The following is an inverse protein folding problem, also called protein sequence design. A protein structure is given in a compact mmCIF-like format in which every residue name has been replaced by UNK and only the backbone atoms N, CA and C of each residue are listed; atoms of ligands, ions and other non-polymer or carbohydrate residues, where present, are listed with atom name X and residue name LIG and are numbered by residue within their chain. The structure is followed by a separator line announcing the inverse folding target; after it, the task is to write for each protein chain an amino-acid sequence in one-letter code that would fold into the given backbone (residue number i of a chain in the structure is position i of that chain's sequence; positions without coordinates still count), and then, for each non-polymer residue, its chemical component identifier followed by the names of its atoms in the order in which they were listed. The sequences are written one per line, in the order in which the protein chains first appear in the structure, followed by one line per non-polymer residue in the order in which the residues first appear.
data_IF_844907355587
#
_entry.id   IF_844907355587
#
_cell.length_a   1.000
_cell.length_b   1.000
_cell.length_c   1.000
_cell.angle_alpha   90.00
_cell.angle_beta   90.00
_cell.angle_gamma   90.00
#
_symmetry.space_group_name_H-M   'P 1'
#
loop_
_entity.id
_entity.type
_entity.pdbx_description
1 polymer ?
#
# COMPACT_ATOMS: atom_id res chain seq x y z
N UNK A 1 -8.79 21.17 -38.23
CA UNK A 1 -7.72 21.36 -37.63
C UNK A 1 -6.98 20.74 -37.10
N UNK A 2 -5.58 20.81 -37.85
CA UNK A 2 -4.71 19.50 -37.12
C UNK A 2 -4.23 19.24 -35.97
N UNK A 3 -3.88 20.53 -35.29
CA UNK A 3 -3.49 20.32 -33.95
C UNK A 3 -4.69 19.82 -33.20
N UNK A 4 -5.78 20.39 -33.13
CA UNK A 4 -6.72 20.64 -32.02
C UNK A 4 -8.01 19.71 -32.11
N UNK A 5 -8.01 18.77 -33.37
CA UNK A 5 -9.28 17.64 -33.40
C UNK A 5 -8.75 16.78 -32.55
N UNK A 6 -9.67 16.14 -32.09
CA UNK A 6 -9.51 15.11 -30.93
C UNK A 6 -11.21 14.25 -31.17
N UNK A 7 -10.76 13.10 -31.33
CA UNK A 7 -11.86 12.02 -31.19
C UNK A 7 -11.97 11.08 -29.96
N UNK A 8 -13.10 10.66 -29.78
CA UNK A 8 -13.61 9.70 -28.30
C UNK A 8 -13.02 8.15 -28.31
N UNK A 9 -12.35 7.50 -29.51
CA UNK A 9 -12.36 6.26 -29.42
C UNK A 9 -10.74 6.34 -28.95
N UNK A 10 -9.99 5.76 -28.05
CA UNK A 10 -9.17 5.77 -27.52
C UNK A 10 -8.23 4.33 -28.32
N UNK A 11 -8.70 3.96 -29.16
CA UNK A 11 -8.22 2.75 -29.66
C UNK A 11 -7.42 3.24 -31.12
N UNK A 12 -8.68 4.34 -31.89
CA UNK A 12 -8.23 4.89 -32.79
C UNK A 12 -6.75 6.33 -32.65
N UNK A 13 -7.10 6.65 -31.42
CA UNK A 13 -5.85 7.46 -30.80
C UNK A 13 -4.49 6.28 -30.83
N UNK A 14 -5.08 5.40 -29.98
CA UNK A 14 -3.37 5.05 -30.14
C UNK A 14 -2.86 4.82 -31.46
N UNK A 15 -3.05 4.55 -32.12
CA UNK A 15 -2.94 3.57 -33.79
C UNK A 15 -2.36 5.02 -34.32
N UNK A 16 -3.08 6.21 -34.44
CA UNK A 16 -2.47 7.44 -35.44
C UNK A 16 -1.28 8.28 -34.12
N UNK A 17 -1.89 8.75 -32.15
CA UNK A 17 -1.32 9.58 -31.82
C UNK A 17 -0.07 8.57 -31.03
N UNK A 18 -0.44 7.46 -30.66
CA UNK A 18 0.53 6.74 -29.65
C UNK A 18 0.16 6.91 -28.39
N UNK A 19 0.75 6.22 -27.28
CA UNK A 19 0.34 5.66 -25.82
C UNK A 19 0.08 6.88 -25.19
N UNK A 20 1.34 7.54 -25.04
CA UNK A 20 1.29 9.02 -24.83
C UNK A 20 -0.43 10.06 -24.77
N UNK A 21 -0.75 10.09 -26.00
CA UNK A 21 -2.06 10.62 -26.56
C UNK A 21 -3.03 10.25 -25.88
N UNK A 22 -2.90 8.70 -25.76
CA UNK A 22 -4.01 7.76 -24.95
C UNK A 22 -4.16 7.85 -23.40
N UNK A 23 -2.66 8.14 -23.16
CA UNK A 23 -2.77 8.51 -21.13
C UNK A 23 -3.67 9.84 -21.16
N UNK A 24 -3.46 10.70 -22.03
CA UNK A 24 -4.55 11.72 -21.80
C UNK A 24 -5.43 11.66 -22.31
N UNK A 25 -5.95 11.39 -23.35
CA UNK A 25 -7.36 10.76 -23.78
C UNK A 25 -8.16 10.18 -22.70
N UNK A 26 -7.51 9.25 -22.02
CA UNK A 26 -8.24 8.20 -21.02
C UNK A 26 -8.46 8.91 -19.76
N UNK A 27 -7.48 9.94 -19.49
CA UNK A 27 -7.92 11.32 -18.14
C UNK A 27 -8.92 12.06 -18.66
N UNK A 28 -9.03 12.78 -19.70
CA UNK A 28 -9.73 13.59 -19.87
C UNK A 28 -11.46 13.11 -20.25
N UNK A 29 -11.26 11.63 -21.13
CA UNK A 29 -13.00 10.61 -20.76
C UNK A 29 -13.35 10.65 -19.02
N UNK A 30 -12.11 9.69 -18.63
CA UNK A 30 -12.82 9.60 -17.03
C UNK A 30 -13.74 10.65 -16.44
N UNK A 31 -12.44 11.77 -16.74
CA UNK A 31 -12.99 13.22 -15.70
C UNK A 31 -13.86 13.75 -15.91
N UNK A 32 -14.63 13.68 -17.44
CA UNK A 32 -15.42 13.87 -18.30
C UNK A 32 -16.93 13.63 -17.51
N UNK A 33 -16.56 12.00 -17.64
CA UNK A 33 -17.95 11.34 -16.74
C UNK A 33 -17.74 11.70 -15.11
N UNK A 34 -16.85 11.70 -14.66
CA UNK A 34 -17.07 11.86 -13.25
C UNK A 34 -17.70 13.46 -13.12
N UNK A 35 -17.11 14.23 -13.61
CA UNK A 35 -17.68 15.64 -13.30
C UNK A 35 -18.87 15.92 -14.01
N UNK A 36 -19.22 15.18 -14.89
CA UNK A 36 -20.80 15.06 -15.39
C UNK A 36 -21.64 15.26 -14.17
N UNK A 37 -21.38 14.36 -13.40
CA UNK A 37 -21.79 14.00 -12.24
C UNK A 37 -22.14 15.01 -10.94
N UNK A 38 -21.41 15.68 -11.07
CA UNK A 38 -20.98 16.45 -10.44
C UNK A 38 -20.12 16.38 -9.19
N UNK A 39 -19.44 15.40 -9.36
CA UNK A 39 -18.45 14.76 -8.37
C UNK A 39 -17.10 14.67 -8.88
N UNK A 40 -16.23 15.47 -7.67
CA UNK A 40 -14.47 15.80 -8.09
C UNK A 40 -14.07 14.47 -7.40
N UNK A 41 -12.95 14.26 -8.26
CA UNK A 41 -12.03 13.48 -7.59
C UNK A 41 -10.45 13.74 -7.81
N UNK A 42 -9.75 14.02 -7.03
CA UNK A 42 -8.16 14.70 -7.06
C UNK A 42 -7.47 13.58 -8.29
N UNK A 43 -7.05 14.72 -9.08
CA UNK A 43 -6.18 14.88 -10.41
C UNK A 43 -5.16 12.76 -9.67
N UNK A 44 -4.38 12.72 -8.92
CA UNK A 44 -3.63 11.89 -8.60
C UNK A 44 -3.98 10.73 -8.39
N UNK A 45 -5.79 10.31 -8.27
CA UNK A 45 -6.01 9.33 -8.27
C UNK A 45 -5.73 8.97 -9.63
N UNK A 46 -6.85 9.72 -10.55
CA UNK A 46 -6.76 9.23 -12.39
C UNK A 46 -5.59 9.30 -13.28
N UNK A 47 -4.87 9.91 -12.33
CA UNK A 47 -2.88 9.82 -13.12
C UNK A 47 -2.74 8.73 -12.52
N UNK A 48 -3.06 8.47 -11.61
CA UNK A 48 -2.32 6.66 -11.61
C UNK A 48 -2.81 5.76 -11.81
N UNK A 49 -4.34 5.91 -11.90
CA UNK A 49 -5.00 5.11 -12.62
C UNK A 49 -4.29 4.42 -14.30
N UNK A 50 -4.71 6.05 -14.87
CA UNK A 50 -4.25 6.14 -16.07
C UNK A 50 -2.86 5.52 -16.52
N UNK A 51 -1.77 6.13 -16.02
CA UNK A 51 -0.23 5.79 -15.69
C UNK A 51 -0.42 3.96 -15.58
N UNK A 52 -1.20 3.74 -15.35
CA UNK A 52 -1.14 1.97 -14.62
C UNK A 52 -1.61 1.47 -16.12
N UNK A 53 -2.72 1.74 -16.49
CA UNK A 53 -2.82 1.10 -17.72
C UNK A 53 -1.97 1.62 -19.33
N UNK A 54 -1.35 1.84 -19.53
CA UNK A 54 -0.52 2.76 -20.36
C UNK A 54 1.02 2.44 -19.74
N UNK A 55 1.56 2.24 -18.89
CA UNK A 55 2.94 1.99 -18.45
C UNK A 55 3.96 0.96 -19.35
N UNK A 56 2.97 0.13 -19.64
CA UNK A 56 3.92 -0.84 -20.27
C UNK A 56 3.78 -0.60 -21.95
N UNK A 57 3.90 0.64 -22.43
CA UNK A 57 3.83 0.85 -24.11
C UNK A 57 2.55 0.25 -25.11
N UNK A 58 1.79 -0.50 -24.29
CA UNK A 58 0.33 -1.03 -24.80
C UNK A 58 -0.64 -0.83 -23.71
N UNK A 59 -2.22 -0.50 -24.70
CA UNK A 59 -3.05 -0.59 -23.97
C UNK A 59 -3.69 -1.64 -23.03
N UNK A 60 -3.56 -1.88 -21.76
CA UNK A 60 -4.11 -2.58 -20.22
C UNK A 60 -5.37 -2.25 -20.40
N UNK A 61 -5.89 -3.64 -20.53
CA UNK A 61 -7.45 -3.24 -19.89
C UNK A 61 -7.84 -3.36 -18.37
N UNK A 62 -8.86 -2.96 -17.60
CA UNK A 62 -8.82 -3.16 -16.12
C UNK A 62 -9.65 -4.56 -16.31
N UNK A 63 -9.00 -5.33 -16.33
CA UNK A 63 -10.57 -6.78 -17.30
C UNK A 63 -8.94 -7.94 -16.54
N UNK A 64 -9.91 -9.09 -16.61
CA UNK A 64 -8.84 -10.28 -16.38
C UNK A 64 -8.43 -10.77 -17.57
N UNK A 65 -8.32 -10.12 -18.97
CA UNK A 65 -7.39 -10.26 -19.55
C UNK A 65 -6.17 -9.14 -19.92
N UNK A 66 -6.44 -8.19 -19.09
CA UNK A 66 -5.67 -7.05 -18.62
C UNK A 66 -4.21 -7.35 -17.87
N UNK A 67 -5.02 -7.96 -16.82
CA UNK A 67 -4.35 -7.89 -15.37
C UNK A 67 -3.87 -9.40 -14.88
N UNK A 68 -3.77 -10.30 -16.22
CA UNK A 68 -3.52 -11.85 -15.66
C UNK A 68 -2.31 -11.86 -16.89
N UNK A 69 -2.27 -10.87 -18.06
CA UNK A 69 -1.07 -10.68 -18.82
C UNK A 69 -0.06 -9.59 -17.93
N UNK A 70 0.22 -9.63 -16.43
CA UNK A 70 0.96 -8.98 -16.31
C UNK A 70 2.20 -10.03 -15.11
N UNK A 71 3.02 -10.00 -15.55
CA UNK A 71 4.27 -10.43 -15.01
C UNK A 71 4.00 -10.41 -13.03
N UNK A 72 3.33 -11.05 -12.93
CA UNK A 72 2.80 -11.01 -11.35
C UNK A 72 2.50 -12.66 -10.68
N UNK A 73 2.90 -12.53 -9.42
CA UNK A 73 3.01 -14.07 -9.11
C UNK A 73 1.41 -14.94 -9.25
N UNK A 74 1.68 -16.24 -9.34
CA UNK A 74 0.50 -16.89 -9.78
C UNK A 74 -0.37 -16.83 -8.97
N UNK A 75 -0.37 -16.60 -7.48
CA UNK A 75 -1.09 -16.46 -6.11
C UNK A 75 -1.50 -15.08 -6.01
N UNK A 76 -1.24 -13.84 -6.68
CA UNK A 76 -1.70 -12.86 -7.10
C UNK A 76 -2.71 -13.19 -8.12
N UNK A 77 -2.45 -13.54 -9.35
CA UNK A 77 -3.48 -13.44 -10.84
C UNK A 77 -4.68 -14.45 -9.65
N UNK A 78 -4.41 -15.59 -9.49
CA UNK A 78 -5.81 -16.75 -9.43
C UNK A 78 -6.33 -16.08 -8.18
N UNK A 79 -6.02 -14.71 -7.45
CA UNK A 79 -6.85 -14.32 -6.87
C UNK A 79 -7.87 -13.23 -7.64
N UNK A 80 -7.48 -12.92 -8.77
CA UNK A 80 -8.91 -12.49 -9.43
C UNK A 80 -9.02 -13.04 -10.49
N UNK A 81 -10.70 -14.00 -10.71
CA UNK A 81 -10.70 -14.74 -11.99
C UNK A 81 -10.23 -16.02 -12.07
N UNK A 82 -10.79 -16.99 -13.17
CA UNK A 82 -10.07 -18.31 -13.84
C UNK A 82 -8.98 -18.74 -12.69
N UNK A 83 -9.15 -18.78 -11.53
CA UNK A 83 -8.12 -19.53 -10.33
C UNK A 83 -7.34 -20.46 -10.89
N UNK A 84 -8.67 -21.77 -11.18
CA UNK A 84 -7.76 -22.90 -11.45
C UNK A 84 -7.06 -23.28 -12.68
N UNK A 85 -7.55 -22.42 -13.63
CA UNK A 85 -6.51 -22.20 -14.52
C UNK A 85 -5.36 -21.72 -14.51
N UNK A 86 -5.20 -20.77 -14.30
CA UNK A 86 -4.06 -20.20 -13.72
C UNK A 86 -2.95 -20.65 -12.74
N UNK A 87 -3.53 -21.87 -11.86
CA UNK A 87 -2.89 -22.25 -11.31
C UNK A 87 -2.40 -23.84 -11.78
N UNK A 88 -3.37 -23.95 -12.82
CA UNK A 88 -2.80 -25.26 -13.79
C UNK A 88 -1.90 -24.84 -14.27
N UNK A 89 -2.07 -23.69 -15.44
CA UNK A 89 -0.84 -23.51 -15.84
C UNK A 89 0.41 -23.13 -15.40
N UNK A 90 0.49 -22.30 -13.92
CA UNK A 90 1.50 -22.47 -13.37
C UNK A 90 2.38 -23.77 -12.83
N UNK A 91 1.57 -24.49 -12.50
CA UNK A 91 2.19 -25.86 -12.63
C UNK A 91 2.60 -26.28 -13.51
N UNK A 92 2.39 -26.52 -14.48
CA UNK A 92 2.77 -27.30 -16.02
C UNK A 92 3.88 -26.34 -16.12
N UNK A 93 4.29 -24.48 -15.78
CA UNK A 93 5.67 -24.53 -16.44
C UNK A 93 6.25 -24.06 -15.03
N UNK A 94 6.00 -24.82 -13.93
CA UNK A 94 6.76 -24.60 -13.28
C UNK A 94 7.24 -23.17 -12.71
N UNK A 95 6.12 -22.22 -12.37
CA UNK A 95 6.26 -21.39 -12.05
C UNK A 95 6.46 -21.09 -10.67
N UNK A 96 7.49 -20.04 -10.38
CA UNK A 96 8.06 -19.83 -9.01
C UNK A 96 7.61 -18.14 -8.36
N UNK A 97 6.67 -18.40 -7.70
CA UNK A 97 5.63 -17.21 -6.62
C UNK A 97 7.15 -16.39 -6.05
N UNK A 98 7.70 -14.70 -5.94
CA UNK A 98 8.27 -14.76 -5.02
C UNK A 98 7.76 -14.22 -4.12
N UNK A 99 6.38 -13.94 -3.68
CA UNK A 99 5.74 -13.59 -2.44
C UNK A 99 5.92 -12.33 -1.74
N UNK A 100 5.75 -11.21 -3.22
CA UNK A 100 5.90 -9.93 -2.79
C UNK A 100 4.57 -9.16 -2.86
N UNK A 101 3.86 -9.41 -3.54
CA UNK A 101 2.41 -8.86 -3.38
C UNK A 101 1.91 -8.84 -1.99
N UNK A 102 0.73 -8.48 -2.26
CA UNK A 102 -0.13 -7.93 -1.23
C UNK A 102 -0.97 -9.23 -0.86
N UNK A 103 -1.89 -9.69 -1.94
CA UNK A 103 -2.47 -11.05 -1.71
C UNK A 103 -2.09 -12.28 -1.65
N UNK A 104 -0.61 -12.66 -1.92
CA UNK A 104 0.06 -14.11 -1.33
C UNK A 104 0.24 -13.69 -0.37
N UNK A 105 0.81 -12.95 0.18
CA UNK A 105 1.27 -12.87 2.09
C UNK A 105 0.46 -12.69 2.94
N UNK A 106 -1.07 -12.38 2.29
CA UNK A 106 -2.50 -12.47 2.88
C UNK A 106 -2.53 -13.86 2.81
N UNK A 107 -2.63 -14.56 2.21
CA UNK A 107 -2.74 -16.09 1.26
C UNK A 107 -2.08 -17.09 2.62
N UNK A 108 -0.86 -16.33 2.51
CA UNK A 108 0.61 -17.69 3.68
C UNK A 108 0.44 -16.95 5.15
N UNK A 109 -1.11 -15.82 5.36
CA UNK A 109 -0.63 -15.18 6.90
C UNK A 109 0.95 -14.43 7.52
N UNK A 110 1.54 -13.88 6.07
CA UNK A 110 2.43 -13.22 6.46
C UNK A 110 2.33 -12.22 6.80
N UNK A 111 3.16 -11.01 7.34
CA UNK A 111 3.52 -9.45 7.08
C UNK A 111 3.37 -9.04 5.90
N UNK A 112 3.03 -8.48 5.54
CA UNK A 112 2.85 -7.77 3.55
C UNK A 112 3.47 -6.66 3.76
N UNK A 113 4.59 -6.49 2.79
CA UNK A 113 5.53 -5.35 2.49
C UNK A 113 4.68 -4.20 2.12
N UNK A 114 3.42 -3.99 2.73
CA UNK A 114 2.63 -2.44 2.39
C UNK A 114 2.88 -2.06 4.13
N UNK A 115 3.11 -0.42 4.33
CA UNK A 115 3.01 0.39 5.07
C UNK A 115 3.77 0.39 6.32
N UNK A 116 3.34 -0.54 7.30
CA UNK A 116 4.59 -0.54 8.45
C UNK A 116 5.25 -1.61 8.07
N UNK A 117 5.16 -2.35 7.15
CA UNK A 117 5.59 -3.96 7.01
C UNK A 117 6.93 -3.48 5.69
N UNK A 118 7.16 -1.98 5.32
CA UNK A 118 7.91 -1.51 4.03
C UNK A 118 9.29 -1.54 4.64
N UNK A 119 9.75 -1.55 6.15
CA UNK A 119 10.76 -1.47 6.85
C UNK A 119 11.01 -2.18 7.52
N UNK A 120 12.09 -3.10 7.83
CA UNK A 120 12.47 -3.82 9.27
C UNK A 120 13.17 -3.08 10.56
N UNK A 121 12.98 -3.55 11.44
CA UNK A 121 13.19 -2.58 12.69
C UNK A 121 14.54 -3.99 13.53
N UNK A 122 15.87 -3.19 13.56
CA UNK A 122 16.53 -3.40 14.38
C UNK A 122 16.85 -2.95 15.82
N UNK A 123 17.62 -3.82 16.49
CA UNK A 123 17.64 -3.36 17.62
C UNK A 123 19.05 -2.54 17.72
N UNK A 124 19.30 -1.66 18.17
CA UNK A 124 20.59 -1.32 18.66
C UNK A 124 21.26 -1.10 19.75
N UNK A 125 21.99 -2.53 20.10
CA UNK A 125 22.45 -2.69 21.55
C UNK A 125 23.14 -1.49 22.01
N UNK A 126 24.04 -0.59 21.08
CA UNK A 126 25.10 0.24 21.67
C UNK A 126 24.40 0.63 22.56
N UNK A 127 23.33 1.52 21.71
CA UNK A 127 22.12 2.62 22.89
C UNK A 127 21.49 2.04 24.05
N UNK A 128 21.09 0.63 23.67
CA UNK A 128 20.34 -0.10 24.71
C UNK A 128 21.21 0.07 25.84
N UNK A 129 22.53 0.24 25.87
CA UNK A 129 23.43 0.35 27.51
C UNK A 129 23.13 1.67 27.90
N UNK A 130 22.64 2.66 27.27
CA UNK A 130 22.31 4.18 28.11
C UNK A 130 20.99 4.36 28.43
N UNK A 131 20.63 3.04 28.31
CA UNK A 131 19.02 2.82 28.64
C UNK A 131 19.17 2.99 30.75
N UNK A 132 18.72 3.59 31.60
CA UNK A 132 18.36 3.61 32.94
C UNK A 132 17.18 2.98 33.19
N UNK A 133 16.46 2.35 34.03
CA UNK A 133 14.97 2.43 34.51
C UNK A 133 15.23 3.08 35.02
N UNK A 134 13.88 3.76 35.10
CA UNK A 134 13.13 4.97 36.42
C UNK A 134 13.18 3.78 37.45
N UNK A 135 13.81 4.41 38.66
CA UNK A 135 13.26 3.56 39.89
C UNK A 135 11.79 4.19 40.22
N UNK A 136 11.01 2.90 40.33
CA UNK A 136 9.51 2.68 40.94
C UNK A 136 9.12 3.41 41.90
N UNK A 137 9.98 3.57 42.68
CA UNK A 137 9.99 3.61 43.78
C UNK A 137 9.66 5.07 44.70
N UNK A 138 9.41 6.64 43.69
CA UNK A 138 8.42 7.51 43.78
C UNK A 138 7.18 7.28 43.55
N UNK A 139 6.91 6.26 42.80
CA UNK A 139 5.03 6.54 42.57
C UNK A 139 4.82 5.48 43.93
N UNK A 140 4.89 4.85 45.12
CA UNK A 140 5.04 5.15 46.00
C UNK A 140 4.07 5.97 47.27
N UNK A 141 4.74 7.13 46.78
CA UNK A 141 4.05 8.45 47.87
C UNK A 141 2.97 9.04 47.53
N UNK A 142 1.96 8.99 46.63
CA UNK A 142 1.00 9.42 46.07
C UNK A 142 -0.12 8.76 45.86
N UNK A 143 -0.26 7.47 46.30
CA UNK A 143 -1.27 6.48 46.82
C UNK A 143 -2.37 7.04 47.90
N UNK A 144 -2.49 8.34 47.76
CA UNK A 144 -4.05 9.19 48.78
C UNK A 144 -4.90 8.74 48.07
N UNK A 145 -5.75 7.99 48.26
CA UNK A 145 -6.93 7.49 47.60
C UNK A 145 -7.52 7.08 46.22
N UNK A 146 -7.52 5.66 46.01
CA UNK A 146 -7.81 5.04 44.81
C UNK A 146 -7.42 4.65 43.60
N UNK A 147 -7.00 2.89 43.92
CA UNK A 147 -6.96 2.08 42.44
C UNK A 147 -6.22 1.57 41.95
N UNK A 148 -5.33 0.35 42.74
CA UNK A 148 -4.98 -0.54 42.06
C UNK A 148 -3.86 -0.83 40.67
N UNK A 149 -2.19 -0.99 41.58
CA UNK A 149 -1.19 -1.43 40.58
C UNK A 149 -0.67 -2.31 41.38
N UNK A 150 -1.17 -3.74 40.91
CA UNK A 150 0.08 -4.99 41.60
C UNK A 150 0.28 -5.62 41.01
N UNK A 151 1.28 -6.07 39.82
CA UNK A 151 1.35 -6.94 38.98
C UNK A 151 2.77 -7.26 38.77
N UNK A 152 3.66 -7.86 39.10
CA UNK A 152 4.85 -8.90 38.59
C UNK A 152 4.62 -9.10 37.10
N UNK A 153 4.94 -9.15 35.91
CA UNK A 153 4.82 -9.66 35.08
C UNK A 153 4.51 -9.06 33.97
N UNK A 154 4.92 -8.69 32.41
CA UNK A 154 4.75 -7.90 31.62
C UNK A 154 3.21 -8.06 31.17
N UNK A 155 3.05 -6.32 31.14
CA UNK A 155 1.90 -6.47 30.00
C UNK A 155 1.39 -4.79 30.39
N UNK A 156 2.26 -3.61 30.03
CA UNK A 156 1.08 -2.24 30.21
C UNK A 156 2.07 -1.65 29.45
N UNK A 157 1.35 -1.37 27.92
CA UNK A 157 1.93 -0.09 26.84
C UNK A 157 1.21 1.22 27.92
N UNK A 158 2.85 2.10 27.77
CA UNK A 158 2.18 3.74 28.26
C UNK A 158 1.66 4.22 27.93
N UNK A 159 0.14 4.01 27.29
CA UNK A 159 -0.71 4.51 26.91
C UNK A 159 -1.64 5.61 28.42
N UNK A 160 -1.03 6.88 28.41
CA UNK A 160 -1.66 7.98 29.23
C UNK A 160 -0.81 9.34 28.77
N UNK A 161 -1.72 10.16 28.13
CA UNK A 161 -0.98 11.76 28.06
C UNK A 161 -0.14 12.49 28.72
N UNK A 162 0.70 11.69 29.91
CA UNK A 162 1.06 13.03 30.78
C UNK A 162 2.13 12.65 31.12
N UNK A 163 3.54 11.87 30.58
CA UNK A 163 4.87 11.84 31.01
C UNK A 163 5.88 12.67 30.26
N UNK A 164 5.43 13.95 29.75
CA UNK A 164 6.49 14.60 29.50
C UNK A 164 7.57 14.95 30.56
N UNK A 165 9.08 14.47 30.38
CA UNK A 165 9.84 14.49 31.94
C UNK A 165 10.34 16.08 32.24
N UNK A 166 9.77 16.45 33.24
CA UNK A 166 10.15 17.75 33.26
C UNK A 166 11.65 18.34 33.28
N UNK A 167 12.59 17.81 33.43
CA UNK A 167 14.16 18.52 32.94
C UNK A 167 14.62 16.42 32.49
N UNK A 168 15.11 17.31 31.32
CA UNK A 168 16.09 16.13 30.88
C UNK A 168 17.93 16.75 31.48
N UNK A 169 18.72 16.00 31.88
CA UNK A 169 19.88 16.12 32.19
C UNK A 169 20.78 16.85 31.43
N UNK A 170 20.46 17.77 30.44
CA UNK A 170 21.59 18.15 29.85
C UNK A 170 20.69 20.05 29.87
N UNK A 171 20.86 20.47 30.60
CA UNK A 171 20.37 21.79 31.48
C UNK A 171 21.31 21.98 32.57
#
# INVERSE_FOLDING_TARGET
DCVRTYSNDICEIFEVLGIEAVRRAIEREMNQVISFDGSYVNYRHLALLCDVMTAKGYLMAITRHGINRQEVGALMRCSFEETVDILMEAAVHAEVDPVKGVSENIMLGQMSKAGTGCFDMVLDSEKCKLAMDIPGNQIGAYVGAGGFYTGHDGLSSPSSSAMSPAATPWN
#
